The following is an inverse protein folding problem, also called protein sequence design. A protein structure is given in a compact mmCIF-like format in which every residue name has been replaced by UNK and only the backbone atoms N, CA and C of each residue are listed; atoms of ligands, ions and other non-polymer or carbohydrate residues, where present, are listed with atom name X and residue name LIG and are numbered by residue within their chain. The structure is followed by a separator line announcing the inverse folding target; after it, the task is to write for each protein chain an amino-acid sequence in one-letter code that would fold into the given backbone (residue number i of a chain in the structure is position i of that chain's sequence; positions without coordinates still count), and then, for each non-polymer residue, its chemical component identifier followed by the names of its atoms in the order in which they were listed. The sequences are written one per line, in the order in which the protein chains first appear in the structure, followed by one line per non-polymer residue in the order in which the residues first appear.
data_IF_594179732105
#
_entry.id   IF_594179732105
#
_cell.length_a   1.000
_cell.length_b   1.000
_cell.length_c   1.000
_cell.angle_alpha   90.00
_cell.angle_beta   90.00
_cell.angle_gamma   90.00
#
_symmetry.space_group_name_H-M   'P 1'
#
loop_
_entity.id
_entity.type
_entity.pdbx_description
1 polymer ?
#
# COMPACT_ATOMS: atom_id res chain seq x y z
N UNK A 1 14.90 -1.48 -3.37
CA UNK A 1 13.39 -0.85 -3.02
C UNK A 1 12.52 0.48 -1.92
N UNK A 2 13.38 -0.22 -0.96
CA UNK A 2 13.11 0.48 0.31
C UNK A 2 14.04 2.03 0.30
N UNK A 3 15.18 1.78 -0.35
CA UNK A 3 15.91 2.94 -0.52
C UNK A 3 15.27 4.05 -2.02
N UNK A 4 14.85 3.33 -2.77
CA UNK A 4 14.29 4.09 -3.77
C UNK A 4 13.35 5.31 -3.33
N UNK A 5 12.52 5.28 -2.41
CA UNK A 5 11.74 6.49 -2.14
C UNK A 5 12.78 7.49 -1.22
N UNK A 6 13.97 7.28 -1.03
CA UNK A 6 14.70 8.17 0.13
C UNK A 6 15.86 8.84 -0.93
N UNK A 7 16.24 8.39 -2.16
CA UNK A 7 16.96 8.67 -3.02
C UNK A 7 16.08 9.94 -4.11
N UNK A 8 14.66 9.78 -4.13
CA UNK A 8 13.61 10.27 -4.71
C UNK A 8 13.44 11.43 -3.91
N UNK A 9 13.14 11.58 -2.46
CA UNK A 9 13.00 12.32 -1.75
C UNK A 9 14.44 13.29 -1.16
N UNK A 10 15.81 12.85 -1.56
CA UNK A 10 17.19 13.60 -1.50
C UNK A 10 16.93 14.27 -2.62
N UNK A 11 16.51 14.09 -3.95
CA UNK A 11 16.43 14.77 -4.82
C UNK A 11 18.22 14.41 -5.63
N UNK A 12 18.28 12.88 -5.64
CA UNK A 12 19.36 12.13 -5.99
C UNK A 12 18.99 11.62 -7.72
N UNK A 13 17.83 11.60 -7.85
CA UNK A 13 16.85 11.18 -9.11
C UNK A 13 15.74 11.35 -9.44
N UNK A 14 15.94 11.98 -11.19
CA UNK A 14 14.60 12.67 -11.83
C UNK A 14 13.59 11.65 -11.97
N UNK A 15 13.64 10.37 -11.94
CA UNK A 15 12.78 9.62 -11.76
C UNK A 15 13.01 7.87 -11.45
N UNK A 16 12.10 7.46 -10.92
CA UNK A 16 12.12 6.13 -10.35
C UNK A 16 10.70 5.18 -10.55
N UNK A 17 11.11 4.09 -10.23
CA UNK A 17 9.99 2.97 -10.92
C UNK A 17 9.69 2.58 -9.27
N UNK A 18 8.59 2.60 -8.64
CA UNK A 18 7.77 2.60 -7.30
C UNK A 18 6.55 1.82 -6.83
N UNK A 19 6.73 1.31 -6.00
CA UNK A 19 4.61 0.93 -6.01
C UNK A 19 4.11 2.04 -5.02
N UNK A 20 2.88 1.98 -5.50
CA UNK A 20 1.97 3.26 -5.35
C UNK A 20 2.30 3.98 -3.20
N UNK A 21 2.12 3.03 -2.84
CA UNK A 21 1.96 3.43 -1.42
C UNK A 21 3.38 4.16 -1.12
N UNK A 22 5.01 3.52 -1.57
CA UNK A 22 5.81 4.65 -1.28
C UNK A 22 5.84 5.75 -1.82
N UNK A 23 5.09 5.79 -3.34
CA UNK A 23 5.39 7.08 -3.75
C UNK A 23 4.14 8.16 -2.87
N UNK A 24 3.36 7.44 -2.54
CA UNK A 24 2.36 8.37 -1.71
C UNK A 24 3.30 8.81 -0.05
N UNK A 25 3.81 8.26 0.10
CA UNK A 25 4.53 8.58 1.48
C UNK A 25 5.89 9.46 1.03
N UNK A 26 6.45 8.82 0.10
CA UNK A 26 7.79 10.28 -0.65
C UNK A 26 6.83 11.44 -0.78
N UNK A 27 5.47 11.72 -1.56
CA UNK A 27 5.39 13.19 -1.73
C UNK A 27 5.11 13.60 -0.53
N UNK A 28 4.19 12.88 0.74
CA UNK A 28 4.07 13.59 1.94
C UNK A 28 5.56 14.38 2.50
N UNK A 29 6.32 13.58 1.77
CA UNK A 29 7.91 14.27 2.67
C UNK A 29 8.52 15.44 1.69
N UNK A 30 8.20 15.38 0.73
CA UNK A 30 8.64 16.52 -0.45
C UNK A 30 7.58 16.16 -1.84
N UNK A 31 6.92 17.67 -1.78
CA UNK A 31 5.89 18.35 -2.81
C UNK A 31 6.52 18.44 -3.73
N UNK A 32 7.70 18.16 -4.51
CA UNK A 32 8.05 18.34 -5.69
C UNK A 32 7.65 17.14 -6.61
N UNK A 33 7.67 16.05 -5.58
CA UNK A 33 7.27 14.73 -6.18
C UNK A 33 5.99 14.36 -6.93
N UNK A 34 6.01 13.83 -7.99
CA UNK A 34 4.67 13.50 -8.15
C UNK A 34 4.53 12.10 -9.32
N UNK A 35 3.77 11.25 -8.77
CA UNK A 35 3.63 9.74 -9.28
C UNK A 35 2.11 9.70 -10.58
N UNK A 36 2.90 9.16 -11.25
CA UNK A 36 1.97 8.98 -12.66
C UNK A 36 1.81 7.19 -12.94
N UNK A 37 1.00 7.00 -13.51
CA UNK A 37 1.00 5.50 -14.17
C UNK A 37 0.69 6.33 -15.41
N UNK A 38 2.04 5.34 -16.33
CA UNK A 38 2.06 6.40 -17.81
C UNK A 38 1.05 5.35 -18.57
N UNK A 39 0.78 5.70 -19.68
CA UNK A 39 0.15 5.34 -20.57
C UNK A 39 -0.15 3.74 -21.31
N UNK A 40 1.34 3.30 -21.44
CA UNK A 40 1.63 2.07 -21.44
C UNK A 40 1.10 1.38 -20.43
N UNK A 41 0.67 1.38 -19.40
CA UNK A 41 -0.14 0.59 -18.42
C UNK A 41 0.96 0.14 -17.27
N UNK A 42 0.30 -0.64 -16.42
CA UNK A 42 1.49 -0.76 -15.26
C UNK A 42 1.01 -1.89 -14.64
N UNK A 43 1.55 -2.56 -13.74
CA UNK A 43 1.33 -3.77 -13.24
C UNK A 43 0.36 -3.65 -11.91
N UNK A 44 -1.13 -4.74 -11.63
CA UNK A 44 -1.80 -4.29 -10.93
C UNK A 44 -1.65 -5.85 -10.29
N UNK A 45 -1.68 -5.87 -8.82
CA UNK A 45 -1.55 -6.95 -8.21
C UNK A 45 -3.34 -6.78 -7.02
N UNK A 46 -3.14 -7.86 -5.95
CA UNK A 46 -3.97 -7.78 -5.17
C UNK A 46 -3.34 -9.09 -4.18
N UNK A 47 -3.27 -8.89 -2.96
CA UNK A 47 -2.61 -9.61 -1.92
C UNK A 47 -4.02 -9.73 -1.47
N UNK A 48 -3.63 -11.17 -0.95
CA UNK A 48 -4.61 -12.25 -0.33
C UNK A 48 -4.14 -12.73 0.98
N UNK A 49 -5.11 -13.08 1.99
CA UNK A 49 -4.68 -13.47 3.85
C UNK A 49 -5.30 -14.76 3.41
N UNK A 50 -4.91 -16.10 3.53
CA UNK A 50 -5.20 -17.27 3.84
C UNK A 50 -4.79 -17.95 4.98
N UNK A 51 -5.16 -19.05 5.34
CA UNK A 51 -5.55 -19.85 6.27
C UNK A 51 -4.94 -20.80 6.02
N UNK A 52 -3.79 -21.87 6.45
CA UNK A 52 -2.97 -23.08 5.86
C UNK A 52 -4.03 -24.06 6.17
N UNK A 53 -4.44 -24.79 5.95
CA UNK A 53 -5.29 -25.82 6.07
C UNK A 53 -5.32 -26.92 7.21
N UNK A 54 -3.88 -26.71 7.37
CA UNK A 54 -3.49 -27.38 8.47
C UNK A 54 -2.78 -26.40 9.71
N UNK A 55 -3.54 -25.42 9.79
CA UNK A 55 -3.64 -24.52 10.84
C UNK A 55 -4.29 -24.76 12.56
N UNK A 56 -3.73 -25.19 13.07
CA UNK A 56 -4.20 -25.58 14.79
C UNK A 56 -5.08 -24.25 15.48
N UNK A 57 -5.11 -23.06 14.92
CA UNK A 57 -5.63 -21.64 15.09
C UNK A 57 -6.54 -21.02 14.59
N UNK A 58 -7.47 -22.15 13.22
CA UNK A 58 -7.86 -21.56 12.44
C UNK A 58 -8.98 -20.22 13.08
N UNK A 59 -9.91 -20.90 13.80
CA UNK A 59 -10.55 -19.97 14.73
C UNK A 59 -9.84 -18.38 15.05
N UNK A 60 -9.25 -18.45 15.48
CA UNK A 60 -8.16 -17.30 16.09
C UNK A 60 -8.01 -16.68 15.02
N UNK A 61 -7.23 -17.03 13.60
CA UNK A 61 -7.10 -16.71 12.60
C UNK A 61 -8.41 -15.67 11.86
N UNK A 62 -9.00 -16.64 11.66
CA UNK A 62 -10.35 -16.17 10.99
C UNK A 62 -11.22 -14.73 12.04
N UNK A 63 -11.13 -15.09 13.47
CA UNK A 63 -11.45 -13.87 14.06
C UNK A 63 -10.54 -11.93 13.87
N UNK A 64 -9.27 -12.99 13.50
CA UNK A 64 -7.78 -11.19 13.75
C UNK A 64 -8.71 -10.98 11.93
N UNK A 65 -8.84 -11.80 11.04
CA UNK A 65 -9.01 -11.55 9.70
C UNK A 65 -10.33 -10.39 9.84
N UNK A 66 -11.43 -11.10 10.66
CA UNK A 66 -12.88 -9.85 10.72
C UNK A 66 -12.58 -8.62 11.22
N UNK A 67 -11.56 -8.99 12.26
CA UNK A 67 -10.87 -7.81 12.80
C UNK A 67 -10.54 -6.61 11.86
N UNK A 68 -9.51 -7.16 11.28
CA UNK A 68 -9.04 -6.12 10.04
C UNK A 68 -9.74 -5.85 9.14
N UNK A 69 -10.84 -6.70 8.62
CA UNK A 69 -12.11 -6.29 7.86
C UNK A 69 -13.34 -5.07 8.15
N UNK A 70 -12.98 -4.91 9.59
CA UNK A 70 -13.78 -3.79 9.75
C UNK A 70 -13.05 -2.53 9.46
N UNK A 71 -14.38 -1.57 8.99
CA UNK A 71 -14.03 -0.01 8.06
C UNK A 71 -13.28 0.40 9.09
N UNK A 72 -13.37 0.85 10.29
CA UNK A 72 -12.42 1.42 11.58
C UNK A 72 -11.12 1.27 11.37
N UNK A 73 -10.41 -0.39 10.97
CA UNK A 73 -9.23 -1.00 11.46
C UNK A 73 -9.01 -0.85 9.76
N UNK A 74 -9.30 -0.72 9.07
CA UNK A 74 -8.98 -1.10 7.67
C UNK A 74 -8.83 0.35 7.00
N UNK A 75 -9.33 1.26 7.60
CA UNK A 75 -9.24 3.24 7.36
C UNK A 75 -7.76 3.07 7.81
N UNK A 76 -7.49 2.64 9.20
CA UNK A 76 -6.09 3.10 9.91
C UNK A 76 -5.46 2.50 9.10
N UNK A 77 -5.26 1.20 8.98
CA UNK A 77 -4.31 0.56 8.04
C UNK A 77 -4.13 0.87 6.52
N UNK A 78 -4.91 1.48 6.13
CA UNK A 78 -4.82 2.38 4.84
C UNK A 78 -4.22 3.55 4.98
N UNK A 79 -4.46 4.69 5.98
CA UNK A 79 -3.65 5.37 6.51
C UNK A 79 -2.51 5.88 6.79
N UNK A 80 -1.89 4.39 7.32
CA UNK A 80 -0.60 3.71 7.77
C UNK A 80 -0.33 3.33 5.92
N UNK A 81 0.04 2.63 5.33
CA UNK A 81 0.13 1.66 4.23
C UNK A 81 0.10 2.23 2.98
N UNK A 82 -0.96 3.09 2.86
CA UNK A 82 -0.93 4.41 1.55
C UNK A 82 -1.59 3.60 0.61
N UNK A 83 -1.94 1.85 0.88
CA UNK A 83 -2.16 1.03 -0.31
C UNK A 83 -3.89 1.34 -0.88
N UNK A 84 -4.17 1.42 -1.89
CA UNK A 84 -5.86 1.70 -2.20
C UNK A 84 -6.32 0.09 -1.55
N UNK A 85 -7.28 0.26 -0.74
CA UNK A 85 -8.17 -0.93 -0.24
C UNK A 85 -9.25 -0.80 -1.78
N UNK A 86 -9.54 -2.28 -1.72
CA UNK A 86 -10.65 -2.99 -2.73
C UNK A 86 -12.15 -2.72 -2.28
N UNK A 87 -12.60 -1.14 -2.61
CA UNK A 87 -13.37 -0.42 -2.37
C UNK A 87 -13.32 0.83 -2.22
N UNK A 88 -14.55 1.79 -3.32
CA UNK A 88 -14.35 3.28 -3.90
C UNK A 88 -14.31 4.05 -2.57
N UNK A 89 -12.78 4.42 -2.27
CA UNK A 89 -12.51 5.77 -1.62
C UNK A 89 -10.88 6.17 -1.96
N UNK A 90 -10.70 7.29 -3.54
CA UNK A 90 -9.47 7.90 -3.51
C UNK A 90 -8.70 8.58 -2.00
N UNK A 91 -7.52 8.46 -2.29
CA UNK A 91 -6.91 9.41 -1.73
C UNK A 91 -7.48 10.34 -2.30
N UNK A 92 -7.44 11.50 -1.35
CA UNK A 92 -7.26 12.94 -2.18
C UNK A 92 -6.21 13.31 -1.84
#
# INVERSE_FOLDING_TARGET
VDETADEMIAGNAALALVYSGEAATAMESNADLSYTVPKEGSNLWIDSWFIPADSTHKENAEKFLDFLCREDVAMLNFDYVCYAKSGRRRCA
#
